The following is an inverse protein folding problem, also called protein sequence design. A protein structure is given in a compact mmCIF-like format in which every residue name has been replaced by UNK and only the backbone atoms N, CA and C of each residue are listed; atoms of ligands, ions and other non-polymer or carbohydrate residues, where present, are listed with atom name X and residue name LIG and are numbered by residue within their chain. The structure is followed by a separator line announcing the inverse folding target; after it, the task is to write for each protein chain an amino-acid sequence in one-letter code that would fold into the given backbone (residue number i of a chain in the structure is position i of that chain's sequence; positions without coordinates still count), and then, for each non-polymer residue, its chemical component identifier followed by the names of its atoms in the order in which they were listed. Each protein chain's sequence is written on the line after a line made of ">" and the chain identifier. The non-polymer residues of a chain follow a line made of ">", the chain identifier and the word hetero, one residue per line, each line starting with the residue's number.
data_IF_181566933489
#
_entry.id   IF_181566933489
#
_cell.length_a   1.000
_cell.length_b   1.000
_cell.length_c   1.000
_cell.angle_alpha   90.00
_cell.angle_beta   90.00
_cell.angle_gamma   90.00
#
_symmetry.space_group_name_H-M   'P 1'
#
loop_
_entity.id
_entity.type
_entity.pdbx_description
1 polymer ?
#
# COMPACT_ATOMS: atom_id res chain seq x y z
N UNK A 1 -19.12 -10.09 1.28
CA UNK A 1 -17.49 -9.80 1.60
C UNK A 1 -17.51 -8.83 1.20
N UNK A 2 -17.37 -7.57 1.97
CA UNK A 2 -16.89 -6.22 1.48
C UNK A 2 -15.32 -6.13 2.10
N UNK A 3 -14.54 -6.73 0.92
CA UNK A 3 -13.07 -6.58 1.10
C UNK A 3 -12.70 -5.33 1.39
N UNK A 4 -11.43 -5.07 2.17
CA UNK A 4 -10.87 -3.93 2.41
C UNK A 4 -10.04 -3.69 1.16
N UNK A 5 -9.48 -4.63 0.44
CA UNK A 5 -9.54 -4.53 -0.99
C UNK A 5 -10.20 -3.78 -2.06
N UNK A 6 -11.39 -3.63 -1.71
CA UNK A 6 -12.53 -2.96 -2.75
C UNK A 6 -12.33 -2.18 -2.37
N UNK A 7 -12.25 -1.21 -1.54
CA UNK A 7 -12.30 0.11 -1.69
C UNK A 7 -10.92 1.03 -1.89
N UNK A 8 -9.46 -0.11 -1.64
CA UNK A 8 -8.75 0.55 -2.00
C UNK A 8 -8.11 0.19 -3.75
N UNK A 9 -9.17 -1.10 -4.38
CA UNK A 9 -9.18 -1.23 -5.78
C UNK A 9 -10.10 -0.27 -6.25
N UNK A 10 -10.96 0.78 -5.98
CA UNK A 10 -11.94 1.90 -5.97
C UNK A 10 -11.39 3.11 -6.07
N UNK A 11 -10.41 3.14 -5.27
CA UNK A 11 -8.88 4.41 -5.34
C UNK A 11 -8.31 4.28 -6.38
N UNK A 12 -7.48 3.30 -6.57
CA UNK A 12 -6.39 2.46 -7.37
C UNK A 12 -6.89 2.46 -8.87
N UNK A 13 -8.34 2.54 -9.23
CA UNK A 13 -9.08 2.26 -10.65
C UNK A 13 -8.07 2.70 -11.56
N UNK A 14 -7.86 2.35 -12.61
CA UNK A 14 -7.77 2.89 -13.99
C UNK A 14 -8.97 3.67 -14.73
N UNK A 15 -10.16 3.91 -14.48
CA UNK A 15 -11.02 4.35 -14.76
C UNK A 15 -11.83 5.22 -13.69
N UNK A 16 -11.35 5.83 -12.68
CA UNK A 16 -11.60 6.58 -11.53
C UNK A 16 -11.48 7.64 -11.88
N UNK A 17 -11.93 8.22 -12.86
CA UNK A 17 -12.14 9.95 -13.48
C UNK A 17 -12.15 10.51 -12.30
N UNK A 18 -12.91 10.58 -11.28
CA UNK A 18 -12.21 11.33 -9.94
C UNK A 18 -10.81 11.87 -10.17
N UNK A 19 -9.93 11.26 -10.32
CA UNK A 19 -8.86 10.86 -10.15
C UNK A 19 -7.77 11.19 -11.63
N UNK A 20 -8.03 10.40 -12.49
CA UNK A 20 -7.28 10.82 -13.53
C UNK A 20 -8.55 11.23 -14.49
N UNK A 21 -7.93 12.45 -15.61
CA UNK A 21 -8.51 11.82 -16.72
C UNK A 21 -8.17 11.71 -17.96
N UNK A 22 -9.05 11.20 -18.74
CA UNK A 22 -9.17 10.23 -20.10
C UNK A 22 -7.67 10.43 -20.66
N UNK A 23 -6.62 11.63 -21.05
CA UNK A 23 -5.57 11.85 -21.39
C UNK A 23 -4.33 11.55 -20.26
N UNK A 24 -4.89 11.46 -19.02
CA UNK A 24 -4.09 10.43 -18.43
C UNK A 24 -3.76 9.23 -17.94
N UNK A 25 -4.71 8.93 -18.22
CA UNK A 25 -5.39 7.31 -18.50
C UNK A 25 -4.37 6.90 -19.49
N UNK A 26 -4.33 7.59 -21.10
CA UNK A 26 -3.54 7.03 -21.79
C UNK A 26 -2.37 7.47 -21.71
N UNK A 27 -1.95 8.46 -20.78
CA UNK A 27 -0.72 8.36 -20.90
C UNK A 27 -0.04 7.73 -19.54
N UNK A 28 -0.68 6.94 -19.04
CA UNK A 28 -0.58 5.71 -18.01
C UNK A 28 -0.29 4.35 -19.06
N UNK A 29 -1.20 4.56 -19.50
CA UNK A 29 -1.25 3.02 -20.20
C UNK A 29 -0.20 3.11 -21.35
N UNK A 30 0.42 4.37 -22.41
CA UNK A 30 2.38 4.17 -23.11
C UNK A 30 3.09 4.42 -21.75
N UNK A 31 2.81 4.73 -20.53
CA UNK A 31 4.07 4.55 -19.80
C UNK A 31 4.61 3.31 -18.72
N UNK A 32 3.33 2.50 -18.89
CA UNK A 32 3.24 1.64 -17.46
C UNK A 32 3.02 0.33 -18.52
N UNK A 33 4.01 -0.37 -18.70
CA UNK A 33 4.00 -1.60 -20.22
C UNK A 33 3.36 -2.94 -19.71
N UNK A 34 3.13 -2.76 -17.73
CA UNK A 34 2.17 -3.46 -17.30
C UNK A 34 1.00 -4.12 -17.52
N UNK A 35 0.30 -1.98 -17.66
CA UNK A 35 -1.03 -1.80 -17.89
C UNK A 35 -1.46 -2.33 -19.40
N UNK A 36 -0.72 -2.42 -20.19
CA UNK A 36 -1.14 -2.53 -21.73
C UNK A 36 -1.22 -4.33 -21.94
N UNK A 37 -0.95 -4.79 -21.17
CA UNK A 37 -1.51 -6.73 -20.91
C UNK A 37 -2.53 -7.08 -20.15
N UNK A 38 -3.59 -6.45 -19.71
CA UNK A 38 -5.01 -6.59 -19.20
C UNK A 38 -5.75 -7.01 -20.36
N UNK A 39 -5.88 -6.47 -21.30
CA UNK A 39 -7.06 -6.87 -22.68
C UNK A 39 -6.82 -8.45 -22.90
N UNK A 40 -7.00 -9.15 -22.33
CA UNK A 40 -6.52 -10.69 -23.08
C UNK A 40 -6.46 -11.90 -21.89
N UNK A 41 -6.81 -12.20 -21.08
CA UNK A 41 -7.30 -13.42 -20.52
C UNK A 41 -8.74 -13.59 -19.36
N UNK A 42 -9.30 -14.50 -20.57
CA UNK A 42 -10.53 -14.98 -19.94
C UNK A 42 -10.13 -15.76 -19.06
N UNK A 43 -10.55 -15.62 -17.71
CA UNK A 43 -10.95 -16.46 -16.35
C UNK A 43 -11.16 -18.08 -16.81
N UNK A 44 -10.19 -18.61 -16.08
CA UNK A 44 -9.96 -20.33 -15.63
C UNK A 44 -9.99 -20.75 -14.59
N UNK A 45 -10.87 -20.99 -13.56
CA UNK A 45 -11.23 -21.50 -12.69
C UNK A 45 -9.85 -22.86 -12.04
N UNK A 46 -9.32 -22.66 -10.94
CA UNK A 46 -8.98 -24.11 -10.60
C UNK A 46 -8.73 -24.15 -8.86
N UNK A 47 -9.48 -25.05 -8.27
CA UNK A 47 -10.10 -25.39 -6.84
C UNK A 47 -8.29 -25.84 -5.56
N UNK A 48 -8.65 -25.27 -4.49
CA UNK A 48 -8.19 -25.76 -3.27
C UNK A 48 -6.82 -26.27 -3.23
N UNK A 49 -6.26 -25.60 -2.03
CA UNK A 49 -5.60 -26.30 -0.33
C UNK A 49 -4.91 -25.52 -0.06
N UNK A 50 -5.23 -25.39 1.72
CA UNK A 50 -4.86 -24.86 2.98
C UNK A 50 -3.21 -25.02 3.33
N UNK A 51 -2.19 -24.41 3.50
CA UNK A 51 -1.24 -24.77 4.64
C UNK A 51 0.23 -24.23 4.36
N UNK A 52 0.36 -23.18 5.26
CA UNK A 52 2.01 -22.97 5.55
C UNK A 52 3.24 -23.01 4.57
N UNK A 53 3.22 -21.58 4.11
CA UNK A 53 4.07 -20.88 3.45
C UNK A 53 4.64 -19.19 3.69
N UNK A 54 5.16 -18.93 5.03
CA UNK A 54 5.53 -17.48 5.45
C UNK A 54 6.59 -16.85 4.33
N UNK A 55 7.47 -17.40 3.60
CA UNK A 55 8.63 -17.21 2.71
C UNK A 55 8.68 -17.31 1.02
N UNK A 56 7.68 -18.19 0.47
CA UNK A 56 7.73 -17.97 -0.95
C UNK A 56 6.90 -17.36 -1.65
N UNK A 57 5.81 -16.98 -0.74
CA UNK A 57 4.81 -16.31 -1.45
C UNK A 57 5.24 -14.53 -1.50
N UNK A 58 6.20 -14.27 -1.12
CA UNK A 58 6.77 -12.16 -2.20
C UNK A 58 7.23 -12.40 -3.61
N UNK A 59 7.53 -13.64 -3.80
CA UNK A 59 8.45 -13.85 -5.23
C UNK A 59 7.16 -13.73 -6.32
N UNK A 60 6.45 -14.53 -6.23
CA UNK A 60 5.61 -14.66 -7.10
C UNK A 60 3.79 -13.45 -6.79
N UNK A 61 3.55 -13.37 -6.02
CA UNK A 61 3.02 -12.20 -5.37
C UNK A 61 3.26 -10.44 -5.78
N UNK A 62 4.49 -10.46 -5.47
CA UNK A 62 5.29 -8.83 -6.48
C UNK A 62 4.63 -9.34 -7.89
N UNK A 63 4.65 -10.31 -8.74
CA UNK A 63 4.19 -10.41 -9.83
C UNK A 63 3.35 -10.35 -10.21
N UNK A 64 2.17 -10.52 -8.86
CA UNK A 64 0.93 -10.47 -9.48
C UNK A 64 0.35 -8.55 -9.59
N UNK A 65 0.89 -8.28 -7.73
CA UNK A 65 0.90 -6.61 -8.12
C UNK A 65 1.34 -5.47 -9.01
N UNK A 66 2.77 -6.39 -9.56
CA UNK A 66 3.52 -5.95 -11.01
C UNK A 66 2.29 -6.00 -11.82
N UNK A 67 1.92 -6.91 -12.09
CA UNK A 67 0.93 -7.40 -13.05
C UNK A 67 -0.39 -6.62 -12.67
N UNK A 68 -0.99 -5.60 -12.18
CA UNK A 68 -1.54 -5.20 -11.51
C UNK A 68 -1.80 -3.62 -11.63
N UNK A 69 -0.61 -3.47 -11.88
CA UNK A 69 0.27 -1.44 -12.49
C UNK A 69 -0.27 -0.71 -11.17
N UNK A 70 -0.90 -0.97 -10.26
CA UNK A 70 -1.68 -0.42 -9.22
C UNK A 70 -0.69 0.38 -8.53
N UNK A 71 0.67 -0.15 -7.91
CA UNK A 71 1.60 0.56 -6.98
C UNK A 71 2.47 1.21 -7.95
N UNK A 72 2.25 0.97 -9.23
CA UNK A 72 3.05 2.02 -10.24
C UNK A 72 2.78 3.03 -10.60
N UNK A 73 1.91 3.15 -11.25
CA UNK A 73 0.30 3.92 -11.39
C UNK A 73 0.72 4.75 -9.77
N UNK A 74 0.37 4.46 -8.91
CA UNK A 74 0.48 5.57 -7.31
C UNK A 74 1.46 6.28 -6.65
N UNK A 75 2.57 5.55 -7.91
CA UNK A 75 4.37 6.04 -7.06
C UNK A 75 4.06 6.99 -8.78
N UNK A 76 3.59 6.99 -9.55
CA UNK A 76 3.50 8.02 -11.03
C UNK A 76 4.42 7.54 -12.27
N UNK A 77 4.64 6.04 -12.30
CA UNK A 77 5.19 5.48 -13.21
C UNK A 77 6.76 4.90 -13.41
N UNK A 78 6.99 4.36 -13.99
CA UNK A 78 8.39 4.02 -13.51
C UNK A 78 9.06 5.41 -13.51
N UNK A 79 9.90 5.37 -12.63
CA UNK A 79 11.03 6.49 -12.23
C UNK A 79 9.90 8.06 -12.01
N UNK A 80 8.88 7.57 -11.49
CA UNK A 80 8.38 8.81 -11.20
C UNK A 80 7.66 9.45 -12.35
N UNK A 81 8.07 9.18 -13.91
CA UNK A 81 7.34 10.07 -14.93
C UNK A 81 6.44 10.87 -15.18
N UNK A 82 5.78 10.06 -14.08
CA UNK A 82 4.06 11.02 -14.28
C UNK A 82 3.69 11.90 -13.24
N UNK A 83 4.96 12.28 -12.19
CA UNK A 83 4.98 13.50 -11.20
C UNK A 83 4.63 14.41 -11.17
N UNK A 84 5.02 14.84 -12.63
CA UNK A 84 5.48 16.35 -13.28
C UNK A 84 3.60 16.76 -14.04
N UNK A 85 3.11 15.93 -14.29
CA UNK A 85 1.82 15.99 -14.78
C UNK A 85 0.60 15.68 -14.19
N UNK A 86 1.13 14.60 -12.99
CA UNK A 86 -0.22 13.72 -11.99
C UNK A 86 0.03 14.18 -10.87
N UNK A 87 0.79 15.06 -10.48
CA UNK A 87 1.49 15.83 -8.90
C UNK A 87 0.03 15.57 -8.29
N UNK A 88 -1.03 16.93 -8.55
CA UNK A 88 -2.34 17.06 -7.50
C UNK A 88 -2.86 16.01 -7.42
N UNK A 89 -3.32 15.49 -8.70
CA UNK A 89 -4.24 13.91 -8.95
C UNK A 89 -3.64 12.65 -8.28
N UNK A 90 -2.42 12.97 -8.07
CA UNK A 90 -2.28 11.42 -6.93
C UNK A 90 -1.97 12.38 -5.32
N UNK A 91 -1.40 13.79 -5.39
CA UNK A 91 -2.14 13.54 -3.57
C UNK A 91 -3.14 13.72 -3.68
N UNK A 92 -4.47 13.98 -4.20
CA UNK A 92 -5.69 13.66 -3.82
C UNK A 92 -5.84 12.16 -3.78
N UNK A 93 -5.29 11.25 -4.41
CA UNK A 93 -5.30 10.24 -4.15
C UNK A 93 -4.99 9.67 -3.00
N UNK A 94 -3.85 10.16 -2.69
CA UNK A 94 -2.99 10.15 -1.21
C UNK A 94 -4.07 10.45 -0.13
N UNK A 95 -4.56 11.71 -0.21
CA UNK A 95 -5.16 12.06 0.86
C UNK A 95 -6.98 11.19 0.81
N UNK A 96 -6.96 10.72 -0.19
CA UNK A 96 -8.24 9.59 0.02
C UNK A 96 -7.80 8.29 0.41
N UNK A 97 -6.85 7.60 0.05
CA UNK A 97 -6.27 6.23 0.95
C UNK A 97 -6.28 6.28 2.60
N UNK A 98 -5.34 7.10 2.39
CA UNK A 98 -4.88 8.20 3.95
C UNK A 98 -6.26 8.15 5.09
N UNK A 99 -7.35 8.49 4.24
CA UNK A 99 -8.39 9.34 4.49
C UNK A 99 -9.29 7.75 5.12
N UNK A 100 -9.29 6.85 4.35
CA UNK A 100 -9.94 5.21 4.42
C UNK A 100 -8.82 4.67 5.37
N UNK A 101 -7.90 5.17 5.59
CA UNK A 101 -6.73 4.28 6.78
C UNK A 101 -6.96 4.60 7.72
N UNK A 102 -7.71 5.77 7.81
CA UNK A 102 -7.85 7.40 9.19
C UNK A 102 -9.13 6.10 9.95
N UNK A 103 -9.97 5.79 9.30
CA UNK A 103 -11.14 5.32 9.67
C UNK A 103 -10.75 4.42 10.81
N UNK A 104 -12.00 3.85 11.97
CA UNK A 104 -11.51 2.95 12.98
C UNK A 104 -11.25 1.39 12.74
N UNK A 105 -10.89 0.85 13.33
CA UNK A 105 -10.69 -0.73 12.93
C UNK A 105 -12.11 -1.12 13.71
N UNK A 106 -12.77 -1.77 12.68
CA UNK A 106 -13.94 -2.68 12.75
C UNK A 106 -14.27 -3.37 14.05
N UNK A 107 -15.29 -3.37 15.23
CA UNK A 107 -15.59 -4.18 15.99
C UNK A 107 -15.70 -5.56 15.63
N UNK A 108 -14.98 -6.26 17.12
CA UNK A 108 -15.16 -7.83 16.66
C UNK A 108 -16.11 -8.88 16.16
N UNK A 109 -17.32 -7.91 16.18
CA UNK A 109 -18.89 -7.98 15.80
C UNK A 109 -18.90 -8.38 14.19
N UNK A 110 -18.28 -7.11 13.58
CA UNK A 110 -18.55 -6.80 12.21
C UNK A 110 -17.32 -7.66 11.13
N UNK A 111 -17.09 -9.20 11.76
CA UNK A 111 -16.25 -9.99 10.78
C UNK A 111 -15.90 -10.11 9.67
N UNK A 112 -16.83 -8.95 8.65
CA UNK A 112 -17.13 -8.99 7.11
C UNK A 112 -16.01 -8.12 6.19
N UNK A 113 -16.11 -7.34 7.35
CA UNK A 113 -15.13 -5.71 6.67
C UNK A 113 -13.46 -5.83 7.01
N UNK A 114 -12.86 -6.71 6.41
CA UNK A 114 -11.27 -5.81 6.52
C UNK A 114 -10.87 -4.83 6.17
N UNK A 115 -10.46 -3.68 7.19
CA UNK A 115 -9.98 -2.55 7.37
C UNK A 115 -8.78 -2.54 6.70
N UNK A 116 -8.62 -1.70 5.56
CA UNK A 116 -7.66 -1.76 4.53
C UNK A 116 -6.06 -1.75 4.68
N UNK A 117 -5.62 -1.22 6.38
CA UNK A 117 -4.54 -1.44 6.66
C UNK A 117 -4.51 -2.99 7.48
N UNK A 118 -5.17 -4.13 7.39
CA UNK A 118 -5.39 -5.06 7.84
C UNK A 118 -5.55 -6.36 6.73
N UNK A 119 -6.40 -5.70 5.43
CA UNK A 119 -6.47 -6.17 4.61
C UNK A 119 -5.40 -7.18 3.83
N UNK A 120 -4.92 -8.50 3.67
CA UNK A 120 -3.53 -8.89 3.25
C UNK A 120 -3.62 -8.31 1.57
N UNK A 121 -4.35 -7.59 0.46
CA UNK A 121 -4.03 -7.33 -0.19
C UNK A 121 -3.33 -5.75 -0.24
N UNK A 122 -4.68 -4.76 0.45
CA UNK A 122 -4.55 -3.71 0.88
C UNK A 122 -2.42 -2.98 1.50
N UNK A 123 -2.96 -3.75 2.93
CA UNK A 123 -1.42 -3.72 3.37
C UNK A 123 -0.45 -3.45 2.78
N UNK A 124 -0.10 -4.83 2.23
CA UNK A 124 0.98 -5.40 1.33
C UNK A 124 1.33 -3.89 -0.17
N UNK A 125 -0.35 -3.36 -0.87
CA UNK A 125 0.07 -2.61 -1.37
C UNK A 125 0.41 -0.75 -0.81
N UNK A 126 0.16 -0.51 0.31
CA UNK A 126 0.28 0.83 1.31
C UNK A 126 1.66 0.84 1.68
N UNK A 127 2.01 -0.63 2.13
CA UNK A 127 3.56 -0.90 2.54
C UNK A 127 4.07 -0.51 1.44
N UNK A 128 4.41 -1.03 -0.14
CA UNK A 128 4.76 -0.49 -1.19
C UNK A 128 4.85 0.88 -1.15
N UNK A 129 3.95 1.61 -1.05
CA UNK A 129 3.86 2.80 -1.39
C UNK A 129 4.51 3.81 -0.03
N UNK A 130 4.92 3.11 0.74
CA UNK A 130 5.20 3.92 1.90
C UNK A 130 6.99 3.69 1.65
N UNK A 131 7.43 2.57 0.94
CA UNK A 131 8.52 2.75 0.40
C UNK A 131 9.36 3.43 -0.41
N UNK A 132 8.29 3.53 -1.36
CA UNK A 132 8.34 4.04 -2.54
C UNK A 132 8.10 5.36 -2.86
N UNK A 133 7.21 6.07 -2.13
CA UNK A 133 6.54 7.96 -2.12
C UNK A 133 6.68 8.48 -0.82
N UNK A 134 7.67 9.51 -0.85
CA UNK A 134 7.78 9.86 0.92
C UNK A 134 6.79 11.11 0.79
N UNK A 135 5.94 11.31 -0.04
CA UNK A 135 4.88 11.93 0.03
C UNK A 135 3.58 10.97 0.35
N UNK A 136 3.60 10.23 -0.20
CA UNK A 136 2.33 9.43 0.33
C UNK A 136 2.40 9.20 1.81
N UNK A 137 3.71 8.53 2.32
CA UNK A 137 4.21 8.20 3.61
C UNK A 137 4.04 9.09 4.36
N UNK A 138 4.02 10.69 4.33
CA UNK A 138 4.08 11.55 5.60
C UNK A 138 2.62 11.78 5.45
N UNK A 139 1.75 12.06 4.13
CA UNK A 139 0.17 12.27 4.37
C UNK A 139 -0.46 10.94 4.95
N UNK A 140 0.28 9.24 4.88
CA UNK A 140 -1.07 8.51 5.77
C UNK A 140 -0.39 8.55 6.71
N UNK A 141 0.80 8.93 7.06
CA UNK A 141 1.49 9.09 8.90
C UNK A 141 0.42 9.87 9.56
N UNK A 142 0.48 11.00 8.41
CA UNK A 142 -0.04 12.11 9.69
C UNK A 142 -1.84 11.86 10.01
N UNK A 143 -2.36 11.74 8.89
CA UNK A 143 -3.99 11.55 8.66
C UNK A 143 -4.43 10.27 9.56
N UNK A 144 -3.54 9.45 9.55
CA UNK A 144 -4.08 7.93 9.62
C UNK A 144 -3.03 6.91 11.20
N UNK A 145 -1.98 7.46 11.20
CA UNK A 145 -1.05 6.52 12.09
C UNK A 145 -0.36 7.45 13.34
N UNK A 146 -0.24 9.14 12.93
CA UNK A 146 0.43 9.20 14.19
C UNK A 146 -0.60 9.61 15.37
N UNK A 147 -0.18 9.16 16.71
CA UNK A 147 -1.05 8.97 17.67
C UNK A 147 -2.07 7.89 18.38
N UNK A 148 -1.86 6.79 16.74
CA UNK A 148 -2.44 5.58 16.88
C UNK A 148 -1.61 4.09 16.71
N UNK A 149 -0.36 4.90 16.35
CA UNK A 149 0.56 3.04 15.83
C UNK A 149 0.46 2.39 17.12
N UNK A 150 0.17 2.61 18.25
CA UNK A 150 0.13 0.95 19.11
C UNK A 150 -1.32 0.52 18.67
N UNK A 151 -2.24 0.80 18.39
CA UNK A 151 -3.52 -0.05 18.07
C UNK A 151 -3.18 -0.90 16.67
N UNK A 152 -2.39 -0.32 15.97
CA UNK A 152 -1.60 -1.18 14.46
C UNK A 152 -0.49 -1.39 14.72
N UNK A 153 -0.10 -1.68 15.88
CA UNK A 153 0.86 -2.71 15.63
C UNK A 153 1.53 -3.99 15.59
N UNK A 154 0.32 -4.55 15.64
CA UNK A 154 0.21 -6.33 14.86
C UNK A 154 -0.78 -6.29 13.81
N UNK A 155 -0.97 -7.73 13.39
CA UNK A 155 -2.01 -8.17 12.57
C UNK A 155 -0.85 -8.10 10.98
N UNK A 156 -1.37 -7.48 10.05
CA UNK A 156 -0.79 -6.65 8.21
C UNK A 156 -0.46 -5.74 8.79
N UNK A 157 -0.88 -4.85 9.63
CA UNK A 157 -0.31 -3.55 9.53
C UNK A 157 0.83 -3.14 10.45
N UNK A 158 1.16 -4.00 10.86
CA UNK A 158 3.00 -4.12 11.58
C UNK A 158 3.99 -4.08 10.67
N UNK A 159 3.49 -4.35 9.29
CA UNK A 159 4.76 -4.24 8.21
C UNK A 159 4.98 -2.81 7.71
N UNK A 160 3.58 -2.59 7.43
CA UNK A 160 3.51 -0.84 7.47
C UNK A 160 3.92 0.30 7.97
N UNK A 161 3.98 -0.42 9.23
CA UNK A 161 4.55 0.88 10.29
C UNK A 161 6.13 0.25 10.72
N UNK A 162 6.87 -0.90 10.11
CA UNK A 162 7.59 -1.37 10.27
C UNK A 162 8.74 -0.21 8.85
N UNK A 163 7.69 -0.77 7.49
CA UNK A 163 8.49 0.24 6.67
C UNK A 163 9.11 1.42 6.65
N UNK A 164 7.93 2.44 7.79
CA UNK A 164 8.02 4.10 7.78
C UNK A 164 9.67 3.83 8.46
N UNK A 165 10.29 2.75 9.40
CA UNK A 165 11.79 2.69 9.87
C UNK A 165 12.68 2.16 8.39
N UNK A 166 12.26 1.49 7.91
CA UNK A 166 12.84 0.75 6.73
C UNK A 166 13.06 1.75 5.54
N UNK A 167 12.27 2.84 5.29
CA UNK A 167 12.42 3.84 4.23
C UNK A 167 13.52 4.23 3.68
N UNK A 168 14.04 4.79 2.63
CA UNK A 168 15.49 5.56 2.42
C UNK A 168 15.49 7.07 2.95
N UNK A 169 13.40 7.69 3.16
CA UNK A 169 13.88 8.62 3.32
C UNK A 169 14.10 9.23 4.41
N UNK A 170 15.15 10.17 4.65
CA UNK A 170 15.22 10.40 6.37
C UNK A 170 14.18 11.16 7.00
N UNK A 171 13.56 12.33 6.37
CA UNK A 171 11.99 12.97 6.86
C UNK A 171 11.41 12.12 6.91
N UNK A 172 11.20 11.23 6.63
CA UNK A 172 9.81 10.22 6.78
C UNK A 172 9.91 9.12 8.00
N UNK A 173 11.59 8.73 8.18
CA UNK A 173 11.88 8.01 8.91
C UNK A 173 11.75 8.79 10.35
N UNK A 174 12.48 10.20 10.50
CA UNK A 174 12.42 10.66 11.66
C UNK A 174 10.78 11.13 12.57
N UNK A 175 10.26 11.47 11.35
CA UNK A 175 8.56 11.75 11.49
C UNK A 175 8.13 10.41 12.55
N UNK A 176 8.16 9.35 12.10
CA UNK A 176 7.94 8.11 12.94
C UNK A 176 8.69 7.95 13.81
N UNK A 177 9.80 7.77 13.78
CA UNK A 177 10.32 7.22 15.11
C UNK A 177 10.19 7.18 16.61
N UNK A 178 9.92 8.49 17.44
CA UNK A 178 9.41 8.96 18.14
C UNK A 178 8.62 7.77 18.78
N UNK A 179 7.35 7.91 17.82
CA UNK A 179 6.49 6.60 18.22
C UNK A 179 6.81 5.45 18.07
N UNK A 180 7.09 5.11 16.80
CA UNK A 180 7.17 3.98 16.89
C UNK A 180 8.88 3.23 17.09
N UNK A 181 9.73 3.72 17.70
CA UNK A 181 10.55 3.35 18.67
C UNK A 181 10.21 2.78 19.73
N UNK A 182 9.45 3.46 20.37
CA UNK A 182 8.73 2.82 21.99
C UNK A 182 8.15 1.40 21.69
N UNK A 183 7.48 1.20 20.20
CA UNK A 183 6.74 0.37 19.95
C UNK A 183 7.91 -1.32 20.18
N UNK A 184 9.50 -0.66 19.47
CA UNK A 184 10.65 -1.53 18.60
C UNK A 184 10.78 -1.81 20.53
N UNK A 185 11.07 -0.92 21.42
CA UNK A 185 11.70 -1.15 22.55
C UNK A 185 10.87 -1.89 23.47
N UNK A 186 9.85 -1.80 23.36
CA UNK A 186 8.63 -3.07 24.06
C UNK A 186 8.15 -3.98 23.16
N UNK A 187 9.30 -4.61 22.44
CA UNK A 187 8.88 -5.38 21.78
C UNK A 187 7.49 -6.12 20.66
N UNK A 188 6.52 -4.92 20.54
CA UNK A 188 5.25 -4.71 20.34
C UNK A 188 5.44 -4.56 18.48
N UNK A 189 6.63 -4.18 18.49
CA UNK A 189 6.89 -3.83 16.63
C UNK A 189 8.08 -4.61 16.41
N UNK A 190 7.86 -5.76 14.84
CA UNK A 190 9.23 -6.08 14.86
C UNK A 190 9.92 -5.24 13.70
N UNK A 191 11.39 -5.06 13.55
CA UNK A 191 11.75 -4.35 12.67
C UNK A 191 12.08 -5.65 12.05
N UNK A 192 11.81 -5.71 10.72
CA UNK A 192 12.73 -6.56 9.91
C UNK A 192 14.20 -6.07 9.32
N UNK A 193 15.37 -6.40 9.96
CA UNK A 193 16.50 -5.78 9.83
C UNK A 193 17.77 -6.21 8.69
N UNK A 194 17.50 -5.33 7.62
CA UNK A 194 18.66 -5.54 6.77
C UNK A 194 19.56 -6.70 7.57
N UNK A 195 20.31 -7.23 6.44
CA UNK A 195 21.42 -8.30 7.07
C UNK A 195 22.71 -7.22 7.56
N UNK A 196 22.97 -7.10 8.56
CA UNK A 196 24.43 -6.84 9.20
C UNK A 196 25.74 -7.04 8.56
N UNK A 197 26.41 -6.06 7.90
CA UNK A 197 27.29 -7.09 6.92
C UNK A 197 28.48 -7.25 7.95
N UNK A 198 28.54 -8.62 7.33
CA UNK A 198 30.13 -9.07 8.83
C UNK A 198 31.05 -8.46 8.44
#
# INVERSE_FOLDING_TARGET
>A
VQNGRRPLLQLLHPNSSRYFSRDDLASLDLSVPSLCLMDKSETKDSDGKESAEEEKDEQEDIELLVKSGLAEVAVGGCDGILLPTLSENLCELYQAIASAAAEPKPEESEKSSQHILEDFHSSRTIRRLVLDSPNFSSILFKKALSGKCRSWAQGHCSRILSAFLETQDVQVREMAKEELQVLVDEDALKITGTKKPE
#
